data_IF_488762025997
#
_entry.id   IF_488762025997
#
_cell.length_a   1.000
_cell.length_b   1.000
_cell.length_c   1.000
_cell.angle_alpha   90.00
_cell.angle_beta   90.00
_cell.angle_gamma   90.00
#
_symmetry.space_group_name_H-M   'P 1'
#
loop_
_entity.id
_entity.type
_entity.pdbx_description
1 polymer ?
#
# COMPACT_ATOMS: atom_id res chain seq x y z
N UNK A 1 -7.89 -18.20 11.73
CA UNK A 1 -6.52 -19.60 11.73
C UNK A 1 -5.59 -18.50 10.73
N UNK A 2 -4.65 -19.21 10.56
CA UNK A 2 -3.44 -19.06 9.60
C UNK A 2 -3.13 -19.74 8.50
N UNK A 3 -3.70 -19.39 7.07
CA UNK A 3 -3.64 -20.34 5.77
C UNK A 3 -3.51 -18.74 5.04
N UNK A 4 -2.97 -19.05 3.59
CA UNK A 4 -2.72 -18.91 2.31
C UNK A 4 -4.07 -18.02 1.88
N UNK A 5 -4.22 -16.53 1.77
CA UNK A 5 -5.13 -15.52 1.18
C UNK A 5 -4.66 -15.06 -0.27
N UNK A 6 -5.23 -15.24 -1.24
CA UNK A 6 -5.27 -14.67 -2.03
C UNK A 6 -6.22 -13.20 -2.31
N UNK A 7 -5.57 -12.12 -2.52
CA UNK A 7 -6.60 -10.60 -2.54
C UNK A 7 -6.31 -10.51 -3.92
N UNK A 8 -7.41 -10.21 -4.12
CA UNK A 8 -8.33 -9.48 -5.52
C UNK A 8 -7.68 -7.61 -6.00
N UNK A 9 -7.37 -7.59 -7.36
CA UNK A 9 -7.71 -6.74 -7.68
C UNK A 9 -7.66 -5.35 -7.52
N UNK A 10 -7.48 -4.17 -7.56
CA UNK A 10 -7.94 -2.91 -7.41
C UNK A 10 -7.67 -2.17 -5.95
N UNK A 11 -8.83 -2.14 -5.81
CA UNK A 11 -9.20 -1.73 -3.93
C UNK A 11 -8.61 -2.74 -3.15
N UNK A 12 -8.21 -3.78 -3.54
CA UNK A 12 -7.13 -4.92 -2.19
C UNK A 12 -6.08 -3.95 -2.17
N UNK A 13 -5.28 -2.98 -3.19
CA UNK A 13 -4.36 -1.85 -3.03
C UNK A 13 -4.44 -1.32 -1.51
N UNK A 14 -5.25 -0.79 -1.14
CA UNK A 14 -6.12 0.14 0.54
C UNK A 14 -5.19 -1.46 1.52
N UNK A 15 -4.76 -2.27 1.62
CA UNK A 15 -3.55 -3.21 2.75
C UNK A 15 -2.96 -2.78 2.74
N UNK A 16 -2.09 -2.69 1.47
CA UNK A 16 -0.51 -2.05 1.26
C UNK A 16 -0.46 -0.21 1.37
N UNK A 17 -1.76 0.38 0.96
CA UNK A 17 -1.65 1.84 1.53
C UNK A 17 -1.78 2.00 2.76
N UNK A 18 -2.46 1.16 3.37
CA UNK A 18 -2.78 1.57 5.11
C UNK A 18 -1.12 0.71 5.93
N UNK A 19 -1.22 -0.33 5.34
CA UNK A 19 0.12 -1.40 6.29
C UNK A 19 1.19 -0.77 5.86
N UNK A 20 1.57 -0.76 4.92
CA UNK A 20 2.67 -0.04 4.36
C UNK A 20 2.86 1.33 4.27
N UNK A 21 2.19 2.12 3.32
CA UNK A 21 2.57 3.06 2.95
C UNK A 21 2.74 4.29 3.43
N UNK A 22 1.51 4.40 4.79
CA UNK A 22 1.55 5.26 6.13
C UNK A 22 2.94 5.02 7.00
N UNK A 23 3.55 3.86 6.90
CA UNK A 23 5.06 3.98 7.37
C UNK A 23 5.91 4.14 6.53
N UNK A 24 6.01 5.09 5.48
CA UNK A 24 7.10 5.47 4.35
C UNK A 24 6.55 7.03 4.35
N UNK A 25 5.78 7.67 5.47
CA UNK A 25 5.72 8.98 5.29
C UNK A 25 6.43 9.37 6.07
N UNK A 26 7.02 10.82 5.67
CA UNK A 26 8.11 11.40 6.61
C UNK A 26 7.87 12.07 7.91
N UNK A 27 6.41 11.93 7.90
CA UNK A 27 5.59 12.29 9.24
C UNK A 27 5.98 11.47 10.46
N UNK A 28 5.84 10.28 9.71
CA UNK A 28 5.93 8.79 10.77
C UNK A 28 7.52 8.39 10.98
N UNK A 29 8.50 8.43 9.55
CA UNK A 29 9.72 8.14 9.53
C UNK A 29 10.32 9.43 10.27
N UNK A 30 10.46 10.61 10.22
CA UNK A 30 11.07 11.83 10.85
C UNK A 30 11.18 11.76 12.58
N UNK A 31 10.31 11.10 12.98
CA UNK A 31 9.87 11.27 14.79
C UNK A 31 10.34 9.92 14.74
N UNK A 32 11.19 8.85 14.13
CA UNK A 32 11.23 7.25 14.71
C UNK A 32 10.07 6.46 14.74
N UNK A 33 8.78 7.06 14.71
CA UNK A 33 7.32 6.50 15.04
C UNK A 33 7.02 5.49 14.01
N UNK A 34 7.86 5.40 12.67
CA UNK A 34 7.59 3.90 12.16
C UNK A 34 8.55 3.02 12.09
N UNK A 35 8.12 1.62 12.16
CA UNK A 35 8.85 0.20 11.87
C UNK A 35 10.12 0.10 11.06
N UNK A 36 10.02 1.24 9.73
CA UNK A 36 10.66 0.88 8.70
C UNK A 36 11.46 2.19 8.44
N UNK A 37 11.38 3.04 9.63
CA UNK A 37 12.54 4.24 9.74
C UNK A 37 13.61 3.51 9.62
N UNK A 38 14.93 4.57 9.31
CA UNK A 38 16.31 4.33 9.43
C UNK A 38 16.45 2.71 8.49
N UNK A 39 15.36 2.28 7.51
CA UNK A 39 15.54 1.13 6.97
C UNK A 39 15.95 1.22 5.35
N UNK A 40 16.37 2.53 5.08
CA UNK A 40 16.63 2.40 3.88
C UNK A 40 17.61 1.95 3.43
N UNK A 41 17.56 1.07 1.96
CA UNK A 41 18.23 0.07 1.46
C UNK A 41 18.40 -1.37 2.40
N UNK A 42 17.95 -1.44 2.96
CA UNK A 42 17.51 -2.91 3.87
C UNK A 42 16.55 -3.76 2.43
N UNK A 43 16.19 -5.27 2.81
CA UNK A 43 14.82 -6.12 2.52
C UNK A 43 14.73 -5.91 3.46
N UNK A 44 12.62 -5.39 2.98
CA UNK A 44 11.91 -4.98 4.32
C UNK A 44 10.35 -6.02 3.66
N UNK A 45 10.78 -6.27 2.00
CA UNK A 45 9.72 -7.22 1.33
C UNK A 45 10.11 -8.15 0.96
N UNK A 46 9.32 -9.69 0.18
CA UNK A 46 9.35 -10.15 -0.68
C UNK A 46 9.87 -9.72 -2.07
N UNK A 47 10.75 -10.39 -2.44
CA UNK A 47 11.18 -9.98 -3.98
C UNK A 47 10.07 -9.90 -4.89
N UNK A 48 9.15 -10.32 -4.61
CA UNK A 48 8.12 -10.52 -5.88
C UNK A 48 7.30 -8.73 -5.25
N UNK A 49 7.70 -7.62 -4.51
CA UNK A 49 7.03 -7.03 -4.03
C UNK A 49 7.74 -5.38 -4.66
N UNK A 50 7.21 -4.83 -5.36
CA UNK A 50 7.35 -3.68 -5.70
C UNK A 50 6.58 -2.55 -5.76
N UNK A 51 6.86 -1.50 -4.92
CA UNK A 51 5.35 -0.95 -4.29
C UNK A 51 6.09 1.01 -5.11
N UNK A 52 5.20 1.59 -4.93
CA UNK A 52 5.33 2.51 -6.18
C UNK A 52 4.43 4.01 -5.43
N UNK A 53 4.71 4.84 -5.36
CA UNK A 53 3.36 6.23 -5.25
C UNK A 53 3.53 6.78 -6.22
N UNK A 54 2.72 7.55 -7.17
CA UNK A 54 2.44 8.13 -8.36
C UNK A 54 1.96 9.28 -8.75
N UNK A 55 2.18 10.67 -8.78
CA UNK A 55 1.26 11.45 -8.37
C UNK A 55 1.29 12.24 -10.23
N UNK A 56 1.77 11.30 -11.09
CA UNK A 56 2.19 11.72 -12.79
C UNK A 56 1.06 11.46 -13.55
N UNK A 57 0.08 9.97 -12.63
CA UNK A 57 -0.64 9.00 -13.72
C UNK A 57 -2.18 9.51 -13.89
N UNK A 58 -2.00 10.01 -15.22
CA UNK A 58 -3.29 10.67 -15.80
C UNK A 58 -4.57 10.33 -15.62
N UNK A 59 -5.61 11.36 -15.29
CA UNK A 59 -6.74 11.01 -14.37
C UNK A 59 -6.72 10.52 -13.32
N UNK A 60 -5.69 9.90 -12.67
CA UNK A 60 -5.70 9.20 -11.48
C UNK A 60 -6.57 10.80 -10.41
N UNK A 61 -7.40 9.82 -9.24
CA UNK A 61 -7.94 11.07 -8.12
C UNK A 61 -6.38 11.56 -7.30
N UNK A 62 -5.89 10.97 -7.35
CA UNK A 62 -4.60 11.57 -6.06
C UNK A 62 -3.22 12.25 -7.15
N UNK A 63 -3.65 12.67 -8.76
CA UNK A 63 -2.67 12.78 -9.17
C UNK A 63 -3.03 14.48 -9.10
N UNK A 64 -1.86 15.32 -9.21
CA UNK A 64 -1.70 17.10 -9.38
C UNK A 64 -0.40 17.22 -9.94
N UNK A 65 -0.29 18.24 -11.08
CA UNK A 65 1.01 18.80 -11.25
C UNK A 65 1.86 19.06 -10.19
N UNK A 66 1.65 19.92 -8.97
CA UNK A 66 2.45 20.33 -8.01
C UNK A 66 1.71 19.99 -6.69
N UNK A 67 2.75 19.56 -6.03
CA UNK A 67 2.19 19.60 -4.49
C UNK A 67 2.03 20.37 -3.69
N UNK A 68 0.91 20.65 -2.61
CA UNK A 68 0.71 21.74 -1.93
C UNK A 68 1.69 22.65 -0.95
N UNK A 69 3.16 22.14 -1.50
CA UNK A 69 4.25 22.68 -1.02
C UNK A 69 5.11 23.83 -2.22
N UNK A 70 4.36 23.34 -3.65
CA UNK A 70 5.03 24.28 -4.79
C UNK A 70 6.04 23.15 -5.44
N UNK A 71 6.03 21.85 -4.89
CA UNK A 71 6.91 21.07 -5.65
C UNK A 71 5.96 20.24 -6.76
N UNK A 72 7.34 19.64 -7.77
CA UNK A 72 6.38 19.09 -9.09
C UNK A 72 6.13 17.69 -8.44
N UNK A 73 5.23 16.54 -8.40
CA UNK A 73 4.77 15.68 -8.36
C UNK A 73 5.85 14.76 -9.53
N UNK A 74 6.15 13.58 -8.92
CA UNK A 74 6.59 12.58 -9.36
C UNK A 74 6.27 11.64 -9.23
N UNK A 75 6.63 10.08 -9.79
CA UNK A 75 6.71 9.18 -9.51
C UNK A 75 7.91 8.31 -8.82
N UNK A 76 7.39 7.69 -7.67
CA UNK A 76 8.40 7.32 -6.45
C UNK A 76 8.62 6.02 -6.33
N UNK A 77 9.54 5.44 -6.53
CA UNK A 77 9.56 4.14 -6.12
C UNK A 77 9.89 3.87 -4.84
N UNK A 78 9.21 3.27 -4.06
CA UNK A 78 9.50 2.94 -2.33
C UNK A 78 10.16 1.87 -2.09
N UNK A 79 9.56 0.97 -2.24
CA UNK A 79 10.14 -0.44 -2.37
C UNK A 79 10.15 -1.30 -3.85
N UNK A 80 11.57 -1.75 -4.39
CA UNK A 80 11.99 -2.26 -5.58
C UNK A 80 12.35 -3.91 -5.00
N UNK A 81 11.82 -4.47 -5.32
CA UNK A 81 11.75 -6.07 -5.46
C UNK A 81 12.30 -6.10 -3.98
N UNK A 82 11.37 -5.88 -3.23
CA UNK A 82 11.46 -5.98 -1.75
C UNK A 82 12.84 -4.88 -1.03
N UNK A 83 13.43 -4.50 -1.74
CA UNK A 83 14.61 -3.08 -1.38
C UNK A 83 13.78 -2.37 -0.75
N UNK A 84 14.13 -1.22 0.24
CA UNK A 84 13.46 -0.16 0.69
C UNK A 84 14.57 1.22 0.13
N UNK A 85 13.69 1.86 -1.08
CA UNK A 85 14.28 3.05 -2.07
C UNK A 85 14.39 4.13 -1.38
N UNK A 86 12.92 4.17 -1.21
CA UNK A 86 12.90 5.81 -0.75
C UNK A 86 11.33 5.86 0.38
N UNK A 87 11.67 6.97 0.95
CA UNK A 87 10.18 7.62 1.49
C UNK A 87 9.52 8.64 0.76
N UNK A 88 8.37 9.04 1.15
CA UNK A 88 7.51 9.86 0.73
C UNK A 88 7.81 11.15 1.24
N UNK A 89 8.35 11.61 1.18
CA UNK A 89 9.73 13.25 1.64
C UNK A 89 8.53 14.57 1.24
N UNK A 90 8.11 15.38 2.42
CA UNK A 90 7.82 16.82 2.16
C UNK A 90 8.62 17.10 2.65
N UNK A 91 8.46 18.99 2.33
CA UNK A 91 9.50 20.44 2.87
C UNK A 91 9.88 19.91 4.38
N UNK A 92 9.52 19.87 5.18
CA UNK A 92 9.94 19.43 6.62
C UNK A 92 11.48 18.77 6.44
N UNK A 93 11.93 18.31 5.75
CA UNK A 93 13.14 17.69 5.65
C UNK A 93 14.47 18.13 6.42
N UNK A 94 14.78 19.24 7.50
CA UNK A 94 15.58 19.59 8.03
C UNK A 94 15.59 18.04 9.30
N UNK A 95 14.46 17.44 9.21
CA UNK A 95 14.29 16.04 9.68
C UNK A 95 14.66 14.86 9.44
N UNK A 96 15.04 15.05 8.09
CA UNK A 96 15.62 13.77 7.24
C UNK A 96 16.93 14.44 6.38
N UNK A 97 17.95 15.00 7.13
CA UNK A 97 18.58 15.70 5.90
C UNK A 97 19.22 14.62 5.34
N UNK A 98 19.08 15.11 3.34
CA UNK A 98 20.00 13.80 2.38
C UNK A 98 18.38 13.10 2.26
N UNK A 99 17.77 13.07 2.65
CA UNK A 99 16.72 12.57 1.63
C UNK A 99 15.87 13.20 0.68
N UNK A 100 16.14 13.26 -0.68
CA UNK A 100 14.89 14.32 -2.11
C UNK A 100 13.87 14.14 -1.69
N UNK A 101 13.22 15.80 -1.91
CA UNK A 101 11.90 15.74 -1.41
C UNK A 101 11.15 14.98 -2.87
N UNK A 102 9.99 14.25 -2.83
CA UNK A 102 9.27 13.52 -3.93
C UNK A 102 7.63 14.33 -4.18
N UNK A 103 7.53 15.54 -3.93
CA UNK A 103 6.26 16.27 -4.26
C UNK A 103 5.11 15.60 -3.31
N UNK A 104 5.35 15.12 -2.25
CA UNK A 104 4.22 14.64 -1.57
C UNK A 104 3.49 15.26 -0.35
N UNK A 105 4.17 16.42 -0.66
CA UNK A 105 3.52 17.61 0.85
C UNK A 105 1.75 17.67 0.25
N UNK A 106 1.09 17.15 0.82
CA UNK A 106 -0.18 17.40 1.05
C UNK A 106 -1.71 17.97 2.13
N UNK A 107 -2.11 18.74 1.60
CA UNK A 107 -3.07 19.02 2.46
C UNK A 107 -4.85 19.02 2.22
N UNK A 108 -5.59 18.67 3.40
CA UNK A 108 -7.09 18.56 2.46
C UNK A 108 -7.47 20.66 1.97
N UNK A 109 -7.02 21.89 2.58
CA UNK A 109 -7.35 22.91 2.56
C UNK A 109 -6.45 23.52 2.99
N UNK A 110 -6.66 24.93 3.14
CA UNK A 110 -5.53 25.89 4.04
C UNK A 110 -5.42 25.74 5.12
N UNK A 111 -6.41 25.03 5.70
CA UNK A 111 -6.77 25.36 7.68
C UNK A 111 -5.94 24.32 8.02
N UNK A 112 -5.20 23.30 6.87
CA UNK A 112 -4.16 22.75 7.46
C UNK A 112 -2.86 22.68 6.73
N UNK A 113 -1.61 22.77 7.77
CA UNK A 113 -0.39 22.50 7.21
C UNK A 113 -0.05 20.93 6.40
N UNK A 114 0.65 21.30 5.21
CA UNK A 114 1.07 20.01 4.61
C UNK A 114 1.69 19.34 5.34
N UNK A 115 1.72 17.70 4.85
CA UNK A 115 2.29 17.13 5.28
C UNK A 115 2.43 15.60 4.15
N UNK A 116 3.67 15.10 4.36
CA UNK A 116 4.04 13.47 3.78
C UNK A 116 2.75 13.06 3.55
N UNK A 117 2.31 12.61 2.35
CA UNK A 117 1.15 11.82 1.98
C UNK A 117 1.37 10.56 1.22
N UNK A 118 0.49 10.03 0.73
CA UNK A 118 0.41 8.78 -0.71
C UNK A 118 -0.60 10.01 -1.57
N UNK A 119 -0.18 9.56 -2.84
CA UNK A 119 -1.04 10.07 -4.31
C UNK A 119 -2.09 8.97 -4.54
N UNK A 120 -1.30 8.11 -5.62
CA UNK A 120 -1.63 7.30 -6.30
C UNK A 120 -0.89 5.61 -5.77
N UNK A 121 -1.13 5.02 -4.93
CA UNK A 121 -0.02 3.70 -4.43
C UNK A 121 -0.57 2.74 -5.06
N UNK A 122 0.40 1.99 -5.40
CA UNK A 122 0.18 0.16 -5.98
C UNK A 122 1.65 -0.61 -5.80
N UNK A 123 0.93 -1.94 -6.13
CA UNK A 123 2.18 -2.58 -6.28
C UNK A 123 2.09 -2.97 -7.90
N UNK A 124 3.08 -2.68 -8.08
CA UNK A 124 3.57 -3.19 -9.53
C UNK A 124 3.11 -4.22 -10.32
N UNK A 125 2.87 -4.97 -11.64
CA UNK A 125 2.30 -5.78 -12.05
C UNK A 125 3.74 -6.63 -11.88
N UNK A 126 3.60 -8.03 -11.55
CA UNK A 126 4.48 -9.35 -11.08
C UNK A 126 4.30 -10.09 -12.48
N UNK A 127 4.98 -11.27 -12.41
CA UNK A 127 4.76 -12.24 -13.46
C UNK A 127 3.58 -13.37 -13.29
N UNK A 128 3.44 -13.46 -12.26
CA UNK A 128 2.14 -14.24 -11.71
C UNK A 128 1.58 -14.43 -13.15
N UNK A 129 0.39 -15.38 -13.41
CA UNK A 129 -0.73 -15.76 -13.73
C UNK A 129 -1.60 -15.56 -12.81
N UNK A 130 -2.97 -15.20 -12.82
CA UNK A 130 -3.93 -15.20 -11.99
C UNK A 130 -4.30 -16.74 -11.60
N UNK A 131 -4.47 -17.58 -12.45
CA UNK A 131 -5.04 -18.70 -12.02
C UNK A 131 -3.84 -19.74 -11.54
N UNK A 132 -2.62 -19.49 -11.28
CA UNK A 132 -1.62 -19.47 -11.04
C UNK A 132 -1.31 -19.90 -9.24
N UNK A 133 -1.72 -18.20 -9.00
CA UNK A 133 -1.82 -17.98 -7.36
C UNK A 133 -2.85 -18.85 -6.75
N UNK A 134 -4.21 -19.48 -7.50
CA UNK A 134 -4.92 -20.49 -6.72
C UNK A 134 -4.21 -22.22 -6.64
N UNK A 135 -3.73 -22.74 -7.63
CA UNK A 135 -3.20 -23.52 -8.24
C UNK A 135 -2.72 -24.60 -6.79
N UNK A 136 -2.37 -24.24 -6.42
CA UNK A 136 -1.10 -24.60 -5.22
C UNK A 136 -1.95 -24.63 -3.75
N UNK A 137 -3.24 -23.70 -3.43
CA UNK A 137 -3.83 -23.75 -2.59
C UNK A 137 -4.68 -24.73 -2.41
N UNK A 138 -4.49 -25.47 -1.15
CA UNK A 138 -5.15 -26.77 -0.37
C UNK A 138 -6.40 -25.88 0.28
N UNK A 139 -6.34 -25.35 1.15
CA UNK A 139 -7.16 -24.56 1.74
C UNK A 139 -6.58 -23.38 1.62
N UNK A 140 -7.44 -22.06 1.81
CA UNK A 140 -7.17 -21.14 1.80
C UNK A 140 -8.36 -19.81 1.75
N UNK A 141 -8.47 -18.49 1.56
CA UNK A 141 -8.96 -17.77 1.03
C UNK A 141 -9.06 -16.65 -0.09
N UNK A 142 -10.08 -16.37 -0.59
CA UNK A 142 -10.19 -15.59 -1.66
C UNK A 142 -10.72 -14.07 -1.18
N UNK A 143 -9.95 -12.84 -0.99
CA UNK A 143 -10.59 -11.74 -0.32
C UNK A 143 -10.49 -11.41 -1.56
N UNK A 144 -11.78 -11.50 -2.75
CA UNK A 144 -11.83 -10.70 -3.91
C UNK A 144 -12.25 -9.28 -3.71
N UNK A 145 -12.88 -8.88 -2.85
CA UNK A 145 -13.18 -7.46 -2.54
C UNK A 145 -12.96 -6.86 -0.86
N UNK A 146 -12.30 -6.09 -0.84
CA UNK A 146 -11.82 -5.42 0.49
C UNK A 146 -12.87 -4.30 0.85
N UNK A 147 -12.72 -4.61 2.10
CA UNK A 147 -13.39 -3.42 2.58
C UNK A 147 -12.62 -2.61 3.27
N UNK A 148 -12.93 -1.43 4.34
CA UNK A 148 -12.59 -0.06 4.97
C UNK A 148 -11.61 -1.43 6.22
N UNK A 149 -10.45 -0.80 6.43
CA UNK A 149 -10.11 -1.00 7.61
C UNK A 149 -9.13 -0.27 8.52
N UNK A 150 -7.90 -0.14 9.08
CA UNK A 150 -7.49 0.19 10.02
C UNK A 150 -6.10 -0.29 10.06
N UNK A 151 -5.01 0.59 10.32
CA UNK A 151 -4.22 0.08 10.76
C UNK A 151 -3.19 1.34 11.68
N UNK A 152 -2.16 0.45 12.77
CA UNK A 152 -1.72 0.86 14.24
C UNK A 152 -0.22 1.32 13.35
N UNK A 153 0.28 2.81 12.95
CA UNK A 153 1.50 3.26 12.47
C UNK A 153 2.51 2.58 13.52
N UNK A 154 2.62 2.70 14.46
CA UNK A 154 3.64 2.54 16.04
C UNK A 154 3.79 0.86 15.89
N UNK A 155 3.31 -0.05 15.31
CA UNK A 155 3.51 -1.34 15.53
C UNK A 155 3.14 -2.26 13.86
N UNK A 156 2.63 -1.83 13.42
CA UNK A 156 2.01 -1.80 12.09
C UNK A 156 1.50 -3.29 11.87
N UNK A 157 0.51 -3.04 13.15
CA UNK A 157 -0.95 -4.02 12.89
C UNK A 157 -1.60 -3.34 12.32
N UNK A 158 -2.58 -4.35 11.54
CA UNK A 158 -4.19 -4.07 10.85
C UNK A 158 -4.69 -4.76 10.81
N UNK A 159 -6.36 -4.22 10.77
CA UNK A 159 -7.39 -5.43 10.64
C UNK A 159 -8.32 -4.99 8.91
N UNK A 160 -8.66 -5.22 8.12
CA UNK A 160 -9.59 -5.18 7.07
C UNK A 160 -10.50 -6.27 6.67
N UNK A 161 -11.46 -5.42 6.39
CA UNK A 161 -12.79 -6.43 6.41
C UNK A 161 -12.47 -6.68 5.23
N UNK A 162 -13.25 -8.26 4.69
CA UNK A 162 -13.28 -8.89 3.30
C UNK A 162 -14.99 -8.54 3.20
N UNK A 163 -15.19 -7.85 1.95
CA UNK A 163 -16.54 -7.52 1.69
C UNK A 163 -17.38 -8.44 0.85
N UNK A 164 -16.16 -8.99 -0.27
CA UNK A 164 -16.48 -10.33 -0.43
C UNK A 164 -15.60 -11.20 -0.91
N UNK A 165 -15.48 -12.46 -0.35
CA UNK A 165 -14.93 -13.85 -0.03
C UNK A 165 -15.81 -14.95 -0.49
N UNK A 166 -14.29 -16.07 -0.86
CA UNK A 166 -14.58 -17.14 -1.07
C UNK A 166 -13.54 -18.30 -0.62
N UNK A 167 -14.13 -19.47 -0.04
CA UNK A 167 -13.39 -20.18 0.36
C UNK A 167 -12.70 -20.83 -0.84
N UNK A 168 -10.89 -21.37 -1.07
CA UNK A 168 -10.44 -21.58 -1.82
C UNK A 168 -10.21 -23.10 -1.10
N UNK A 169 -10.53 -24.43 -2.21
CA UNK A 169 -10.28 -25.45 -1.59
C UNK A 169 -9.42 -26.06 -3.08
N UNK A 170 -8.37 -27.25 -3.19
CA UNK A 170 -7.41 -27.54 -4.18
C UNK A 170 -7.27 -26.89 -5.11
N UNK A 171 -7.23 -25.51 -5.18
CA UNK A 171 -7.06 -24.47 -5.95
C UNK A 171 -8.40 -24.40 -7.19
N UNK A 172 -9.62 -24.32 -6.34
CA UNK A 172 -11.33 -23.57 -7.01
C UNK A 172 -11.71 -22.98 -5.92
N UNK A 173 -12.38 -21.87 -6.29
CA UNK A 173 -13.34 -21.35 -5.53
C UNK A 173 -14.22 -22.08 -5.17
N UNK A 174 -14.76 -22.25 -3.64
CA UNK A 174 -16.45 -23.38 -3.53
C UNK A 174 -16.87 -21.40 -2.67
N UNK A 175 -17.40 -21.68 -1.35
CA UNK A 175 -18.90 -21.48 -0.70
C UNK A 175 -18.15 -19.86 -0.89
N UNK A 176 -18.94 -18.61 -0.75
CA UNK A 176 -18.69 -17.56 -0.53
C UNK A 176 -18.75 -17.59 1.23
N UNK A 177 -17.88 -16.53 2.13
CA UNK A 177 -17.77 -16.14 3.40
C UNK A 177 -18.70 -15.21 3.64
N UNK A 178 -18.70 -15.01 4.78
CA UNK A 178 -19.37 -13.69 5.58
C UNK A 178 -18.90 -13.59 6.71
N UNK A 179 -18.44 -12.05 6.98
CA UNK A 179 -17.49 -11.19 8.22
C UNK A 179 -16.52 -11.67 8.04
N UNK A 180 -15.57 -12.50 7.21
CA UNK A 180 -14.35 -12.53 7.32
C UNK A 180 -13.71 -11.00 7.70
N UNK A 181 -12.42 -11.54 8.01
CA UNK A 181 -11.46 -9.82 7.94
C UNK A 181 -9.68 -10.58 8.57
N UNK A 182 -9.10 -10.18 7.54
CA UNK A 182 -7.79 -10.14 7.68
C UNK A 182 -7.06 -9.27 8.30
N UNK A 183 -6.53 -9.79 9.36
CA UNK A 183 -5.41 -9.31 10.45
C UNK A 183 -3.86 -9.79 10.56
N UNK A 184 -3.35 -8.57 11.03
CA UNK A 184 -1.98 -8.92 10.69
C UNK A 184 -0.82 -7.41 11.10
N UNK A 185 0.72 -7.72 10.59
CA UNK A 185 1.32 -6.80 10.78
C UNK A 185 2.30 -6.42 9.13
N UNK A 186 2.07 -5.04 8.82
CA UNK A 186 2.56 -4.71 7.69
C UNK A 186 4.04 -5.59 7.12
N UNK A 187 4.62 -5.09 7.53
CA UNK A 187 6.21 -6.03 7.09
C UNK A 187 6.20 -6.97 7.02
N UNK A 188 5.42 -7.80 8.11
CA UNK A 188 5.42 -9.34 8.19
C UNK A 188 4.60 -9.97 7.03
N UNK A 189 3.36 -9.20 6.93
CA UNK A 189 2.93 -9.25 5.53
C UNK A 189 3.77 -9.24 4.22
N UNK A 190 4.03 -8.15 3.98
CA UNK A 190 4.74 -7.82 2.75
C UNK A 190 6.18 -8.74 2.71
N UNK A 191 6.81 -9.55 4.14
CA UNK A 191 7.67 -10.43 3.85
C UNK A 191 6.95 -11.83 3.46
N UNK A 192 5.84 -12.07 3.66
CA UNK A 192 4.95 -13.27 3.19
C UNK A 192 4.49 -13.17 1.76
N UNK A 193 4.67 -11.77 0.69
CA UNK A 193 4.49 -12.08 -0.59
C UNK A 193 4.75 -13.26 -1.18
N UNK A 194 3.98 -13.84 -1.94
CA UNK A 194 4.70 -15.31 -2.43
C UNK A 194 4.75 -14.77 -4.28
N UNK A 195 3.81 -14.03 -4.57
CA UNK A 195 3.35 -13.79 -6.12
C UNK A 195 2.55 -12.74 -5.88
N UNK A 196 2.90 -11.86 -7.04
CA UNK A 196 1.89 -10.62 -7.34
C UNK A 196 1.90 -11.27 -9.36
N UNK A 197 0.74 -10.72 -9.38
CA UNK A 197 -0.19 -11.19 -11.08
C UNK A 197 0.15 -9.80 -12.14
N UNK A 198 -0.76 -10.30 -13.21
CA UNK A 198 -0.05 -9.02 -13.99
C UNK A 198 -1.54 -8.17 -14.25
N UNK A 199 -2.71 -8.14 -13.63
CA UNK A 199 -3.92 -8.01 -14.15
C UNK A 199 -3.67 -6.37 -12.67
N UNK A 200 -2.60 -5.24 -12.95
CA UNK A 200 -3.12 -4.02 -11.90
C UNK A 200 -4.46 -3.61 -12.08
N UNK A 201 -5.43 -3.27 -11.19
CA UNK A 201 -6.36 -2.38 -11.24
C UNK A 201 -6.56 -1.53 -10.43
N UNK A 202 -6.80 -0.13 -10.44
CA UNK A 202 -6.58 1.27 -9.60
C UNK A 202 -8.04 0.92 -8.98
N UNK A 203 -8.24 1.78 -8.07
CA UNK A 203 -9.72 2.38 -7.02
C UNK A 203 -9.44 3.64 -6.26
N UNK A 204 -10.08 4.50 -6.42
CA UNK A 204 -10.12 5.75 -6.02
C UNK A 204 -10.62 5.56 -4.43
N UNK A 205 -9.94 6.28 -3.38
CA UNK A 205 -10.51 6.51 -1.95
C UNK A 205 -9.94 7.88 -1.74
N UNK A 206 -10.46 7.97 -0.17
CA UNK A 206 -10.00 9.19 0.60
C UNK A 206 -9.14 8.81 2.38
N UNK A 207 -7.78 9.63 1.90
CA UNK A 207 -7.01 9.25 3.00
C UNK A 207 -6.88 10.17 4.18
N UNK A 208 -7.10 9.73 5.12
CA UNK A 208 -7.06 10.75 6.12
C UNK A 208 -6.13 10.91 7.19
N UNK A 209 -5.47 11.90 7.47
CA UNK A 209 -4.40 11.88 8.52
C UNK A 209 -4.11 13.25 9.46
N UNK A 210 -3.10 13.94 9.42
CA UNK A 210 -2.76 15.09 10.33
C UNK A 210 -3.14 16.38 9.16
N UNK A 211 -2.83 16.08 8.51
CA UNK A 211 -3.27 17.08 6.88
C UNK A 211 -4.33 17.11 6.76
N UNK A 212 -5.30 16.26 7.21
CA UNK A 212 -7.01 16.45 6.63
C UNK A 212 -7.01 15.36 6.35
N UNK A 213 -8.06 15.07 5.37
CA UNK A 213 -9.11 14.14 3.84
C UNK A 213 -8.07 14.48 2.68
N UNK A 214 -7.17 13.86 1.71
CA UNK A 214 -7.34 14.14 0.86
C UNK A 214 -6.99 12.76 -0.12
N UNK A 215 -7.80 12.59 -1.64
CA UNK A 215 -7.91 12.07 -2.75
C UNK A 215 -6.92 10.94 -2.70
N UNK A 216 -7.06 9.90 -2.94
CA UNK A 216 -5.68 9.11 -3.17
C UNK A 216 -6.51 7.86 -4.05
N UNK A 217 -5.22 7.19 -4.93
CA UNK A 217 -6.02 6.06 -5.34
C UNK A 217 -5.21 4.83 -4.78
N UNK A 218 -5.65 3.87 -4.53
CA UNK A 218 -4.71 2.62 -4.38
C UNK A 218 -4.86 1.37 -5.71
N UNK A 219 -4.05 0.62 -5.62
CA UNK A 219 -3.98 -0.62 -6.85
C UNK A 219 -2.75 -1.44 -6.45
N UNK A 220 -3.34 -2.32 -6.90
CA UNK A 220 -2.52 -4.12 -7.01
C UNK A 220 -3.40 -5.06 -8.08
N UNK A 221 -2.03 -5.64 -8.70
CA UNK A 221 -3.15 -6.80 -8.80
C UNK A 221 -3.53 -7.93 -8.44
N UNK A 222 -3.50 -9.33 -8.91
CA UNK A 222 -4.24 -10.49 -7.76
C UNK A 222 -2.59 -10.67 -6.56
N UNK A 223 -2.85 -10.81 -5.54
CA UNK A 223 -1.56 -11.03 -4.49
C UNK A 223 -2.12 -12.65 -3.74
N UNK A 224 -0.58 -13.14 -3.80
CA UNK A 224 -0.99 -14.44 -2.72
C UNK A 224 0.36 -14.06 -1.55
#
# INVERSE_FOLDING_TARGET
GTFPVVVGPGFGGVLFHEAVGHLLETTSVARKASVLADKLGEVVASPAVTYIDDGTLPHAWGSTEMDDEGRPTERTVLIEKGVLKSYMVDRPGPLLPGYPMTGSGRRQDYTFAPTSRMRNTCLAPGEARVEDLFAGIAFGLYAKEMGGGQVKPGSGEYNFAVQEGYIIRKGRLEEPVRGAMLVGKGPETLMRVVAVAQDLENAPGMCGSLSGAVPVEVGQPHVL
#
